data_IF_876089160422
#
_entry.id   IF_876089160422
#
_cell.length_a   1.000
_cell.length_b   1.000
_cell.length_c   1.000
_cell.angle_alpha   90.00
_cell.angle_beta   90.00
_cell.angle_gamma   90.00
#
_symmetry.space_group_name_H-M   'P 1'
#
loop_
_entity.id
_entity.type
_entity.pdbx_description
1 polymer ?
#
# COMPACT_ATOMS: atom_id res chain seq x y z
N UNK A 1 -3.58 5.85 -20.26
CA UNK A 1 -3.36 5.98 -18.44
C UNK A 1 -2.16 6.94 -18.65
N UNK A 2 -2.05 7.46 -18.26
CA UNK A 2 -1.40 9.43 -17.68
C UNK A 2 -1.20 9.41 -16.63
N UNK A 3 0.19 9.94 -16.09
CA UNK A 3 0.46 10.32 -15.01
C UNK A 3 0.07 11.57 -15.15
N UNK A 4 -0.26 12.01 -14.33
CA UNK A 4 -1.13 13.44 -13.63
C UNK A 4 -0.85 14.15 -12.06
N UNK A 5 -0.75 15.30 -12.03
CA UNK A 5 -0.21 15.89 -10.82
C UNK A 5 -1.23 16.39 -10.19
N UNK A 6 -1.01 16.13 -8.89
CA UNK A 6 -1.77 16.29 -7.54
C UNK A 6 -3.22 15.42 -7.61
N UNK A 7 -4.47 15.92 -6.96
CA UNK A 7 -5.89 15.65 -6.84
C UNK A 7 -6.75 15.33 -8.05
N UNK A 8 -7.12 14.98 -8.50
CA UNK A 8 -8.13 15.10 -9.88
C UNK A 8 -9.00 16.28 -9.50
N UNK A 9 -9.25 16.79 -10.63
CA UNK A 9 -10.50 18.11 -10.74
C UNK A 9 -12.24 17.64 -10.89
N UNK A 10 -12.09 16.63 -11.36
CA UNK A 10 -13.94 15.57 -11.23
C UNK A 10 -13.16 14.85 -10.23
N UNK A 11 -13.90 14.64 -8.76
CA UNK A 11 -14.31 13.65 -8.04
C UNK A 11 -15.42 12.79 -7.92
N UNK A 12 -16.34 13.12 -8.76
CA UNK A 12 -17.51 12.05 -9.29
C UNK A 12 -17.30 10.65 -9.44
N UNK A 13 -17.88 9.93 -8.57
CA UNK A 13 -17.72 8.09 -8.84
C UNK A 13 -16.83 7.68 -8.47
N UNK A 14 -15.57 8.45 -7.82
CA UNK A 14 -14.76 7.71 -6.69
C UNK A 14 -15.06 7.36 -5.35
N UNK A 15 -14.20 6.51 -4.74
CA UNK A 15 -14.54 6.03 -3.71
C UNK A 15 -13.90 6.99 -2.48
N UNK A 16 -14.84 7.03 -1.43
CA UNK A 16 -14.06 8.38 0.01
C UNK A 16 -13.21 7.59 0.16
N UNK A 17 -13.10 6.54 0.23
CA UNK A 17 -11.30 6.57 1.42
C UNK A 17 -10.17 6.80 0.30
N UNK A 18 -10.40 7.20 -1.11
CA UNK A 18 -9.20 7.89 -2.13
C UNK A 18 -9.46 9.09 -1.75
N UNK A 19 -10.33 9.96 -1.81
CA UNK A 19 -10.48 11.15 -1.47
C UNK A 19 -9.93 12.07 -0.20
N UNK A 20 -9.94 10.65 0.90
CA UNK A 20 -9.46 11.36 2.42
C UNK A 20 -8.16 10.92 2.11
N UNK A 21 -7.52 10.56 1.27
CA UNK A 21 -6.15 10.13 0.86
C UNK A 21 -5.70 11.71 0.02
N UNK A 22 -6.38 12.04 -0.69
CA UNK A 22 -5.80 13.70 -1.03
C UNK A 22 -5.94 14.41 -0.20
N UNK A 23 -7.17 14.33 0.54
CA UNK A 23 -7.36 15.33 1.34
C UNK A 23 -6.45 15.47 2.33
N UNK A 24 -5.93 14.40 2.75
CA UNK A 24 -4.81 14.60 3.42
C UNK A 24 -3.08 15.07 3.18
N UNK A 25 -2.67 14.67 2.11
CA UNK A 25 -2.05 14.86 0.91
C UNK A 25 -2.02 16.16 0.98
N UNK A 26 -3.06 16.90 0.53
CA UNK A 26 -3.09 18.21 0.47
C UNK A 26 -2.91 19.37 1.73
N UNK A 27 -3.54 18.44 2.61
CA UNK A 27 -3.11 19.49 3.96
C UNK A 27 -1.57 19.02 4.83
N UNK A 28 -1.19 18.49 4.26
CA UNK A 28 0.47 18.03 4.80
C UNK A 28 1.60 18.81 3.43
N UNK A 29 0.76 19.73 2.80
CA UNK A 29 1.49 20.30 1.50
C UNK A 29 2.54 19.41 0.84
N UNK A 30 2.36 18.14 0.26
CA UNK A 30 2.61 17.34 -0.42
C UNK A 30 2.66 17.16 -1.37
N UNK A 31 3.42 17.61 -2.65
CA UNK A 31 3.34 17.37 -3.98
C UNK A 31 3.45 16.00 -4.43
N UNK A 32 2.65 15.49 -5.31
CA UNK A 32 2.04 14.21 -5.85
C UNK A 32 1.49 13.59 -6.73
N UNK A 33 2.16 12.92 -7.78
CA UNK A 33 1.81 12.64 -9.13
C UNK A 33 0.74 11.26 -8.51
N UNK A 34 -0.14 11.12 -9.31
CA UNK A 34 -1.25 9.52 -9.77
C UNK A 34 -1.09 9.07 -10.93
N UNK A 35 -1.76 7.92 -10.93
CA UNK A 35 -2.26 6.95 -12.63
C UNK A 35 -3.37 6.59 -12.04
N UNK A 36 -4.38 6.82 -12.81
CA UNK A 36 -5.70 6.63 -12.69
C UNK A 36 -5.75 5.08 -13.05
N UNK A 37 -6.46 3.62 -12.79
CA UNK A 37 -5.92 2.58 -13.63
C UNK A 37 -7.15 1.92 -12.76
N UNK A 38 -7.55 0.77 -13.70
CA UNK A 38 -8.69 0.07 -13.11
C UNK A 38 -8.01 -0.97 -12.19
N UNK A 39 -8.44 -2.21 -11.66
CA UNK A 39 -7.70 -2.88 -10.57
C UNK A 39 -6.77 -3.84 -11.07
N UNK A 40 -5.56 -3.16 -10.75
CA UNK A 40 -4.52 -4.36 -11.54
C UNK A 40 -4.59 -5.53 -10.60
N UNK A 41 -5.35 -6.88 -11.26
CA UNK A 41 -5.32 -8.00 -10.61
C UNK A 41 -3.69 -8.80 -11.61
N UNK A 42 -3.43 -8.14 -12.25
CA UNK A 42 -2.66 -8.95 -12.94
C UNK A 42 -0.86 -8.27 -13.05
N UNK A 43 0.33 -9.19 -13.22
CA UNK A 43 1.07 -9.15 -13.75
C UNK A 43 1.25 -7.72 -14.09
N UNK A 44 1.03 -8.16 -15.50
CA UNK A 44 0.96 -7.50 -16.97
C UNK A 44 0.12 -6.30 -16.24
N UNK A 45 -0.66 -5.84 -15.81
CA UNK A 45 -1.09 -4.16 -15.27
C UNK A 45 -0.49 -3.90 -14.78
N UNK A 46 0.26 -4.61 -13.72
CA UNK A 46 1.21 -3.43 -12.98
C UNK A 46 2.51 -2.90 -13.84
N UNK A 47 3.03 -3.97 -14.55
CA UNK A 47 4.26 -3.66 -15.34
C UNK A 47 3.62 -2.15 -16.27
N UNK A 48 2.50 -2.70 -17.23
CA UNK A 48 1.89 -1.11 -17.43
C UNK A 48 1.90 0.37 -16.74
N UNK A 49 1.64 -0.17 -15.54
CA UNK A 49 1.50 1.56 -14.44
C UNK A 49 2.74 1.47 -13.94
N UNK A 50 3.64 0.62 -14.15
CA UNK A 50 4.87 1.00 -13.54
C UNK A 50 5.88 1.86 -14.80
N UNK A 51 5.31 1.59 -15.99
CA UNK A 51 6.36 2.36 -16.88
C UNK A 51 5.76 3.64 -17.41
N UNK A 52 4.73 3.91 -16.85
CA UNK A 52 3.77 5.12 -16.83
C UNK A 52 4.77 6.23 -15.67
N UNK A 53 4.65 5.45 -14.58
CA UNK A 53 5.64 5.82 -13.51
C UNK A 53 6.62 6.51 -14.01
N UNK A 54 7.86 5.91 -14.43
CA UNK A 54 8.78 5.83 -15.02
C UNK A 54 9.77 5.40 -14.10
N UNK A 55 11.04 5.72 -14.88
CA UNK A 55 12.21 5.15 -13.87
C UNK A 55 13.15 5.22 -12.84
N UNK A 56 12.28 6.75 -12.21
CA UNK A 56 12.88 7.40 -11.33
C UNK A 56 11.90 6.69 -9.66
N UNK A 57 10.94 5.88 -10.52
CA UNK A 57 10.12 5.68 -9.39
C UNK A 57 10.46 4.19 -8.76
N UNK A 58 10.13 4.32 -7.68
CA UNK A 58 10.66 2.83 -7.07
C UNK A 58 9.41 2.15 -6.33
N UNK A 59 9.22 1.06 -6.62
CA UNK A 59 7.97 0.39 -5.89
C UNK A 59 7.88 -0.16 -4.89
N UNK A 60 7.39 0.31 -4.00
CA UNK A 60 7.51 -0.32 -2.54
C UNK A 60 6.26 -1.53 -2.56
N UNK A 61 6.24 -2.57 -1.34
CA UNK A 61 5.46 -3.39 -0.71
C UNK A 61 5.19 -2.92 0.42
N UNK A 62 4.04 -3.05 0.77
CA UNK A 62 3.19 -3.10 1.96
C UNK A 62 2.93 -4.40 2.41
N UNK A 63 3.34 -4.33 3.59
CA UNK A 63 3.34 -5.81 4.84
C UNK A 63 2.48 -5.02 6.06
N UNK A 64 1.22 -6.15 6.28
CA UNK A 64 0.27 -5.89 7.28
C UNK A 64 0.69 -6.65 8.67
N UNK A 65 1.30 -6.69 9.47
CA UNK A 65 1.94 -7.66 10.52
C UNK A 65 1.08 -7.44 11.73
N UNK A 66 0.84 -8.60 12.61
CA UNK A 66 0.69 -8.79 13.66
C UNK A 66 1.59 -9.50 14.91
N UNK A 67 1.14 -9.18 16.00
CA UNK A 67 1.78 -10.27 16.81
C UNK A 67 0.86 -11.21 17.30
N UNK A 68 1.69 -12.33 17.96
CA UNK A 68 0.78 -13.48 18.22
C UNK A 68 -0.83 -13.52 19.11
N UNK A 69 -0.70 -12.70 19.34
CA UNK A 69 -2.30 -12.33 19.97
C UNK A 69 -2.99 -11.60 19.11
N UNK A 70 -2.75 -11.16 17.88
CA UNK A 70 -3.58 -10.28 17.13
C UNK A 70 -4.12 -8.86 18.07
N UNK A 71 -3.14 -8.62 18.89
CA UNK A 71 -3.36 -7.42 19.95
C UNK A 71 -3.14 -5.84 19.32
N UNK A 72 -1.49 -6.23 18.83
CA UNK A 72 -0.93 -4.91 18.42
C UNK A 72 -0.42 -4.99 16.50
N UNK A 73 -0.96 -3.97 15.67
CA UNK A 73 -0.79 -4.27 14.18
C UNK A 73 0.58 -3.44 14.11
N UNK A 74 1.18 -3.61 12.84
CA UNK A 74 2.05 -2.99 12.47
C UNK A 74 1.93 -2.93 11.09
N UNK A 75 2.53 -1.71 9.90
CA UNK A 75 2.27 -1.18 8.84
C UNK A 75 3.60 -1.04 8.10
N UNK A 76 3.93 -2.40 7.87
CA UNK A 76 5.88 -2.05 6.75
C UNK A 76 5.46 -1.76 5.57
N UNK A 77 6.16 -0.36 5.15
CA UNK A 77 6.85 0.12 4.22
C UNK A 77 8.20 -0.17 3.30
N UNK A 78 8.66 -0.95 2.51
CA UNK A 78 9.91 -1.58 2.31
C UNK A 78 9.91 -1.18 0.64
N UNK A 79 11.16 -1.12 0.35
CA UNK A 79 11.47 -1.24 -1.15
C UNK A 79 10.71 -3.04 -1.55
N UNK A 80 10.27 -2.56 -3.13
CA UNK A 80 9.62 -4.20 -3.23
C UNK A 80 10.97 -5.08 -3.69
N UNK A 81 11.97 -4.97 -4.09
CA UNK A 81 13.49 -6.12 -3.82
C UNK A 81 13.99 -5.97 -3.03
N UNK A 82 13.74 -5.91 -1.86
CA UNK A 82 14.19 -6.16 -0.59
C UNK A 82 13.61 -7.63 0.15
N UNK A 83 14.63 -8.48 0.71
CA UNK A 83 13.71 -9.78 0.98
C UNK A 83 13.11 -9.28 2.49
N UNK A 84 12.24 -10.11 2.76
CA UNK A 84 11.75 -9.56 4.19
C UNK A 84 11.87 -10.81 4.81
N UNK A 85 11.75 -10.69 6.27
CA UNK A 85 11.85 -11.54 7.23
C UNK A 85 11.19 -11.54 8.78
N UNK A 86 10.23 -11.75 8.71
CA UNK A 86 9.29 -11.50 10.23
C UNK A 86 10.47 -11.59 11.54
N UNK A 87 11.39 -12.97 11.21
CA UNK A 87 12.17 -13.00 12.49
C UNK A 87 12.95 -11.94 13.21
N UNK A 88 13.58 -10.76 11.77
CA UNK A 88 14.24 -9.74 11.95
C UNK A 88 13.82 -8.74 12.48
N UNK A 89 12.62 -8.37 11.68
CA UNK A 89 11.89 -7.58 11.98
C UNK A 89 11.03 -7.47 14.20
N UNK A 90 10.82 -8.55 14.11
CA UNK A 90 10.49 -8.92 15.33
C UNK A 90 11.58 -8.94 16.51
N UNK A 91 12.73 -8.93 15.73
CA UNK A 91 13.85 -8.71 17.28
C UNK A 91 14.11 -7.11 16.87
N UNK A 92 14.12 -6.49 15.70
CA UNK A 92 14.12 -4.83 15.71
C UNK A 92 13.35 -3.86 16.58
N UNK A 93 12.14 -4.45 16.64
CA UNK A 93 10.89 -3.71 17.14
C UNK A 93 10.66 -3.96 18.95
N UNK A 94 12.03 -5.31 18.87
CA UNK A 94 11.00 -6.17 20.71
C UNK A 94 9.73 -6.34 20.53
N UNK A 95 9.47 -6.89 19.41
CA UNK A 95 8.20 -7.49 19.84
C UNK A 95 8.07 -9.50 19.78
N UNK A 96 6.82 -9.35 20.16
CA UNK A 96 7.35 -11.23 20.17
C UNK A 96 6.62 -11.66 18.46
N UNK A 97 6.91 -12.81 18.59
CA UNK A 97 7.23 -13.42 16.76
C UNK A 97 5.78 -12.70 15.77
N UNK A 98 6.16 -11.92 14.93
CA UNK A 98 5.22 -11.37 13.76
C UNK A 98 4.66 -12.33 12.99
N UNK A 99 3.87 -12.41 12.90
CA UNK A 99 2.74 -12.99 11.77
C UNK A 99 2.35 -11.83 10.19
N UNK A 100 1.84 -12.26 9.25
CA UNK A 100 0.99 -11.72 8.50
C UNK A 100 -0.39 -11.50 9.06
N UNK A 101 -0.99 -10.22 9.01
CA UNK A 101 -2.49 -10.10 9.49
C UNK A 101 -3.49 -10.74 8.58
N UNK A 102 -3.96 -11.72 9.16
CA UNK A 102 -5.40 -11.83 8.10
C UNK A 102 -5.92 -10.78 7.16
N UNK A 103 -6.67 -10.90 6.12
CA UNK A 103 -6.92 -9.93 4.97
C UNK A 103 -8.32 -9.22 6.11
N UNK A 104 -9.15 -9.93 6.95
CA UNK A 104 -10.70 -9.05 7.54
C UNK A 104 -9.77 -7.97 8.26
N UNK A 105 -8.58 -8.06 8.85
CA UNK A 105 -7.87 -7.14 9.49
C UNK A 105 -7.29 -6.09 8.87
N UNK A 106 -7.04 -6.30 7.66
CA UNK A 106 -6.25 -5.49 6.63
C UNK A 106 -7.45 -3.72 6.06
N UNK A 107 -8.61 -5.13 6.00
CA UNK A 107 -10.13 -4.64 5.88
C UNK A 107 -10.51 -3.25 6.71
N UNK A 108 -10.27 -3.82 8.37
CA UNK A 108 -10.99 -3.19 9.40
C UNK A 108 -10.35 -2.12 9.45
N UNK A 109 -8.87 -2.04 9.63
CA UNK A 109 -7.72 -1.25 10.24
C UNK A 109 -7.22 -0.16 8.93
N UNK A 110 -7.46 -0.79 7.78
CA UNK A 110 -6.68 0.19 6.85
C UNK A 110 -7.95 0.12 5.84
N UNK A 111 -8.46 -0.57 5.33
CA UNK A 111 -9.66 0.03 4.37
C UNK A 111 -9.30 -0.27 3.34
N UNK A 112 -8.92 -1.52 3.42
CA UNK A 112 -7.95 -1.64 2.08
C UNK A 112 -8.83 -3.07 1.67
N UNK A 113 -8.73 -3.49 0.63
CA UNK A 113 -8.93 -4.83 -0.52
C UNK A 113 -7.92 -5.66 -0.31
N UNK A 114 -7.74 -6.52 0.11
CA UNK A 114 -5.72 -7.28 -0.32
C UNK A 114 -6.51 -7.65 -1.61
N UNK A 115 -4.94 -8.05 -2.40
CA UNK A 115 -5.18 -8.96 -3.31
C UNK A 115 -5.18 -9.94 -3.07
N UNK A 116 -5.70 -11.10 -3.58
CA UNK A 116 -6.10 -12.54 -3.02
C UNK A 116 -5.20 -13.50 -3.19
N UNK A 117 -3.81 -13.30 -3.70
CA UNK A 117 -2.11 -13.74 -3.53
C UNK A 117 -0.94 -13.28 -2.79
N UNK A 118 -1.27 -12.15 -2.35
CA UNK A 118 -0.27 -10.84 -2.05
C UNK A 118 -0.49 -10.38 -0.61
N UNK A 119 -1.41 -10.94 0.53
CA UNK A 119 -1.10 -10.15 1.51
C UNK A 119 0.37 -9.91 2.13
N UNK A 120 1.25 -11.12 2.08
CA UNK A 120 2.99 -11.47 2.24
C UNK A 120 3.33 -10.63 1.62
N UNK A 121 3.00 -9.72 0.84
CA UNK A 121 3.69 -9.18 -0.14
C UNK A 121 4.76 -9.37 -1.30
#
# INVERSE_FOLDING_TARGET
MELQNGRPDNTEGRLEKELRVYDLLDRLGVAYQRVDHEAAMTMEACEEIDRVLGDGTAICKNLFLCNRQATEFYLLLMPGDKPFKTKELSAQIGSSRLSFAKSEYMEKYLDITPMSNTVSG
#
